data_IF_026923570592
#
_entry.id   IF_026923570592
#
_cell.length_a   1.000
_cell.length_b   1.000
_cell.length_c   1.000
_cell.angle_alpha   90.00
_cell.angle_beta   90.00
_cell.angle_gamma   90.00
#
_symmetry.space_group_name_H-M   'P 1'
#
loop_
_entity.id
_entity.type
_entity.pdbx_description
1 polymer ?
#
# COMPACT_ATOMS: atom_id res chain seq x y z
N UNK A 1 -15.36 9.84 7.57
CA UNK A 1 -14.80 9.44 9.13
C UNK A 1 -13.84 8.79 8.63
N UNK A 2 -13.50 7.33 7.76
CA UNK A 2 -12.50 5.95 8.51
C UNK A 2 -10.90 6.90 8.24
N UNK A 3 -11.06 7.70 7.43
CA UNK A 3 -9.83 8.32 6.90
C UNK A 3 -8.86 9.38 7.32
N UNK A 4 -9.54 9.99 8.35
CA UNK A 4 -8.91 10.82 9.50
C UNK A 4 -8.50 10.00 10.46
N UNK A 5 -9.03 8.41 11.16
CA UNK A 5 -8.45 7.73 12.00
C UNK A 5 -6.82 7.28 11.76
N UNK A 6 -6.83 7.31 9.98
CA UNK A 6 -5.18 6.79 9.84
C UNK A 6 -4.68 8.35 9.03
N UNK A 7 -5.09 9.50 9.29
CA UNK A 7 -4.58 10.26 9.47
C UNK A 7 -4.52 11.09 8.02
N UNK A 8 -5.20 10.29 6.69
CA UNK A 8 -5.03 10.41 5.57
C UNK A 8 -5.56 11.87 4.94
N UNK A 9 -5.30 12.53 4.13
CA UNK A 9 -6.25 14.20 3.37
C UNK A 9 -7.33 13.76 3.06
N UNK A 10 -8.71 13.70 3.46
CA UNK A 10 -9.81 13.59 2.87
C UNK A 10 -9.84 13.60 1.46
N UNK A 11 -9.39 14.51 0.67
CA UNK A 11 -8.99 14.72 -0.75
C UNK A 11 -8.56 13.85 -1.60
N UNK A 12 -7.27 12.91 -1.07
CA UNK A 12 -6.65 12.54 -1.62
C UNK A 12 -6.82 10.97 -1.77
N UNK A 13 -6.88 9.94 -2.85
CA UNK A 13 -6.89 8.94 -3.10
C UNK A 13 -6.28 8.00 -2.29
N UNK A 14 -6.71 6.89 -1.60
CA UNK A 14 -5.88 5.87 -0.75
C UNK A 14 -5.50 4.34 -1.43
N UNK A 15 -4.39 4.41 -1.41
CA UNK A 15 -3.89 3.27 -2.33
C UNK A 15 -3.53 2.47 -0.92
N UNK A 16 -4.18 1.16 -0.68
CA UNK A 16 -3.42 -0.06 0.57
C UNK A 16 -2.65 -1.01 0.12
N UNK A 17 -1.34 -0.87 0.64
CA UNK A 17 -0.07 -1.95 0.40
C UNK A 17 -0.12 -2.76 0.94
N UNK A 18 -0.01 -4.42 0.97
CA UNK A 18 0.15 -5.27 1.81
C UNK A 18 0.95 -6.51 1.37
N UNK A 19 1.49 -6.81 1.61
CA UNK A 19 2.54 -8.46 1.56
C UNK A 19 1.64 -9.48 2.69
N UNK A 20 0.71 -9.10 3.06
CA UNK A 20 0.03 -10.28 4.42
C UNK A 20 0.90 -9.73 5.86
N UNK A 21 0.85 -10.18 6.94
CA UNK A 21 1.46 -10.00 8.14
C UNK A 21 2.58 -10.13 8.42
N UNK A 22 3.47 -11.10 7.95
CA UNK A 22 5.15 -11.27 7.08
C UNK A 22 5.73 -10.68 6.19
N UNK A 23 5.07 -9.37 5.61
CA UNK A 23 5.68 -8.85 4.67
C UNK A 23 6.00 -9.75 3.25
N UNK A 24 5.96 -9.10 2.01
CA UNK A 24 6.84 -9.45 1.10
C UNK A 24 7.14 -8.77 0.10
N UNK A 25 8.57 -9.27 0.10
CA UNK A 25 9.73 -8.57 -0.22
C UNK A 25 9.64 -7.91 -2.00
N UNK A 26 8.71 -8.91 -2.39
CA UNK A 26 8.92 -8.48 -4.07
C UNK A 26 7.69 -7.31 -3.93
N UNK A 27 6.27 -7.08 -3.52
CA UNK A 27 5.45 -5.95 -3.34
C UNK A 27 6.19 -4.98 -3.16
N UNK A 28 7.43 -5.34 -1.54
CA UNK A 28 7.37 -4.15 -0.88
C UNK A 28 8.49 -2.88 -1.71
N UNK A 29 9.59 -3.81 -2.47
CA UNK A 29 10.51 -3.27 -3.42
C UNK A 29 9.90 -2.76 -5.06
N UNK A 30 8.36 -3.54 -5.41
CA UNK A 30 7.88 -3.13 -6.63
C UNK A 30 7.22 -1.57 -6.59
N UNK A 31 6.49 -1.55 -5.10
CA UNK A 31 5.99 -0.23 -4.71
C UNK A 31 7.26 0.94 -4.75
N UNK A 32 8.13 0.96 -3.69
CA UNK A 32 9.16 1.54 -3.53
C UNK A 32 9.81 2.41 -5.31
N UNK A 33 9.98 1.09 -6.32
CA UNK A 33 10.66 1.55 -7.16
C UNK A 33 9.45 2.28 -8.23
N UNK A 34 8.05 2.28 -8.11
CA UNK A 34 7.12 3.04 -8.40
C UNK A 34 6.49 4.14 -7.98
N UNK A 35 7.37 4.20 -7.01
CA UNK A 35 6.93 5.99 -6.23
C UNK A 35 7.12 6.89 -7.32
N UNK A 36 8.30 6.62 -7.42
CA UNK A 36 8.88 7.95 -8.50
C UNK A 36 7.71 8.21 -9.77
N UNK A 37 7.08 7.18 -10.73
CA UNK A 37 5.80 7.07 -11.19
C UNK A 37 4.70 7.98 -10.81
N UNK A 38 4.41 6.96 -9.82
CA UNK A 38 3.06 7.76 -8.65
C UNK A 38 3.12 8.84 -8.43
N UNK A 39 4.13 9.31 -8.30
CA UNK A 39 4.03 11.31 -7.88
C UNK A 39 3.28 12.33 -9.13
N UNK A 40 3.00 11.81 -10.28
CA UNK A 40 2.64 12.68 -11.08
C UNK A 40 0.58 12.23 -11.18
N UNK A 41 -0.02 11.67 -9.94
CA UNK A 41 -1.44 11.14 -9.49
C UNK A 41 -1.29 12.33 -8.67
N UNK A 42 -2.28 13.29 -9.20
CA UNK A 42 -2.42 14.26 -7.77
C UNK A 42 -3.18 13.47 -6.79
N UNK A 43 -2.90 14.14 -5.89
CA UNK A 43 -3.75 13.82 -3.79
C UNK A 43 -3.60 12.59 -4.02
N UNK A 44 -2.48 11.42 -3.97
CA UNK A 44 -2.47 10.15 -4.12
C UNK A 44 -1.79 10.12 -1.92
N UNK A 45 -1.87 9.10 -1.62
CA UNK A 45 -1.38 8.56 -0.69
C UNK A 45 -1.23 7.14 -0.69
N UNK A 46 -0.02 6.83 -0.08
CA UNK A 46 0.82 5.39 -0.36
C UNK A 46 0.34 4.91 0.76
N UNK A 47 -0.50 3.92 1.67
CA UNK A 47 -0.14 3.51 2.87
C UNK A 47 0.49 2.29 2.70
N UNK A 48 1.58 1.86 3.46
CA UNK A 48 1.85 1.29 3.12
C UNK A 48 2.53 -0.33 4.18
N UNK A 49 1.94 -1.03 3.96
CA UNK A 49 1.93 -2.34 5.01
C UNK A 49 2.94 -3.02 4.76
N UNK A 50 4.49 -3.01 5.41
CA UNK A 50 5.65 -3.63 4.75
C UNK A 50 5.64 -5.02 5.73
N UNK A 51 5.04 -4.92 6.74
CA UNK A 51 5.14 -6.44 7.28
C UNK A 51 7.06 -6.47 8.45
N UNK A 52 6.70 -7.10 9.41
CA UNK A 52 8.15 -6.91 10.42
C UNK A 52 9.45 -7.48 9.76
N UNK A 53 8.97 -8.65 8.57
CA UNK A 53 10.42 -9.13 8.34
C UNK A 53 10.83 -8.32 7.52
N UNK A 54 10.30 -7.84 6.66
CA UNK A 54 11.21 -6.46 5.82
C UNK A 54 11.41 -4.99 6.38
N UNK A 55 10.54 -4.85 7.52
CA UNK A 55 10.54 -3.41 7.79
C UNK A 55 12.13 -2.69 8.55
N UNK A 56 13.34 -3.79 8.86
CA UNK A 56 14.41 -2.94 9.32
C UNK A 56 15.44 -2.45 7.94
N UNK A 57 15.08 -3.11 6.82
CA UNK A 57 16.11 -3.15 5.72
C UNK A 57 14.80 -1.68 4.90
N UNK A 58 13.58 -1.74 4.89
CA UNK A 58 12.77 -0.65 4.07
C UNK A 58 12.03 0.23 4.80
N UNK A 59 11.50 0.08 5.92
CA UNK A 59 10.39 0.58 6.42
C UNK A 59 10.88 2.14 6.99
N UNK A 60 12.64 2.34 6.75
CA UNK A 60 13.24 3.42 7.46
C UNK A 60 14.08 3.86 6.37
N UNK A 61 13.49 3.63 4.73
CA UNK A 61 14.21 3.98 3.89
C UNK A 61 13.60 5.61 3.20
N UNK A 62 14.65 6.69 3.72
CA UNK A 62 13.98 8.01 2.99
C UNK A 62 13.65 8.23 1.89
N UNK A 63 12.35 8.31 1.68
CA UNK A 63 12.00 8.43 0.18
C UNK A 63 12.19 10.03 -0.20
N UNK A 64 12.87 9.79 -1.23
CA UNK A 64 13.05 11.30 -1.29
C UNK A 64 12.18 11.92 -2.69
N UNK A 65 11.04 11.14 -2.64
CA UNK A 65 10.07 11.80 -3.72
C UNK A 65 8.70 12.50 -3.19
N UNK A 66 8.44 13.41 -4.15
CA UNK A 66 7.09 14.46 -3.27
C UNK A 66 5.97 13.84 -3.92
N UNK A 67 5.52 12.93 -2.74
CA UNK A 67 4.36 11.92 -2.76
C UNK A 67 4.28 11.76 -1.08
N UNK A 68 2.92 11.42 -0.56
CA UNK A 68 2.40 11.37 0.70
C UNK A 68 2.03 9.59 0.71
N UNK A 69 3.87 9.54 1.25
CA UNK A 69 4.16 7.51 1.16
C UNK A 69 3.91 7.66 2.88
N UNK A 70 3.33 6.35 3.19
CA UNK A 70 3.21 6.31 4.93
C UNK A 70 3.68 4.75 4.77
N UNK A 71 4.55 4.62 4.95
CA UNK A 71 5.54 3.09 5.74
C UNK A 71 4.82 2.61 7.21
N UNK A 72 4.45 1.52 7.54
CA UNK A 72 3.52 0.84 8.49
C UNK A 72 4.34 -0.03 8.33
N UNK A 73 5.25 -0.82 10.08
CA UNK A 73 5.33 -2.32 10.09
C UNK A 73 4.63 -3.29 10.15
N UNK A 74 3.44 -3.16 10.92
CA UNK A 74 2.13 -3.22 10.87
C UNK A 74 0.39 -2.78 11.22
N UNK A 75 -0.06 -3.39 11.01
CA UNK A 75 -1.50 -2.45 11.02
C UNK A 75 -2.68 -3.51 11.42
N UNK A 76 -2.76 -3.31 12.78
CA UNK A 76 -4.01 -4.25 13.43
C UNK A 76 -5.33 -3.77 13.06
N UNK A 77 -5.56 -2.57 12.84
CA UNK A 77 -6.77 -1.71 12.35
C UNK A 77 -7.02 -1.72 10.93
N UNK A 78 -7.06 -3.46 10.06
CA UNK A 78 -6.87 -3.62 9.04
C UNK A 78 -8.21 -3.29 7.94
N UNK A 79 -9.59 -3.61 8.80
CA UNK A 79 -10.53 -3.12 8.95
C UNK A 79 -11.13 -1.65 8.39
N UNK A 80 -10.38 -0.83 9.05
CA UNK A 80 -10.50 0.81 8.50
C UNK A 80 -9.49 1.13 7.27
N UNK A 81 -8.05 0.34 7.33
CA UNK A 81 -7.85 0.22 5.96
C UNK A 81 -8.36 -0.13 4.63
N UNK A 82 -9.47 -1.08 4.78
CA UNK A 82 -9.81 -1.25 3.83
C UNK A 82 -11.36 -0.58 3.08
N UNK A 83 -11.79 -0.35 4.76
CA UNK A 83 -13.03 0.62 4.59
C UNK A 83 -12.60 2.00 3.81
N UNK A 84 -11.42 2.20 3.60
CA UNK A 84 -10.75 3.83 3.58
C UNK A 84 -10.58 3.85 2.33
N UNK A 85 -9.44 2.76 2.21
CA UNK A 85 -8.93 2.61 0.83
C UNK A 85 -9.60 3.09 -0.40
N UNK A 86 -9.40 3.34 -1.64
CA UNK A 86 -9.91 3.31 -2.97
C UNK A 86 -9.09 1.90 -3.89
N UNK A 87 -8.44 1.79 -3.84
CA UNK A 87 -7.64 0.80 -3.80
C UNK A 87 -6.57 0.13 -3.06
N UNK A 88 -6.63 -1.65 -2.85
CA UNK A 88 -5.69 -2.38 -2.38
C UNK A 88 -4.69 -2.61 -2.94
N UNK A 89 -4.01 -2.73 -3.02
CA UNK A 89 -2.82 -4.01 -3.65
C UNK A 89 -2.52 -4.90 -2.71
N UNK A 90 -2.54 -6.44 -2.54
CA UNK A 90 -2.07 -7.32 -2.06
C UNK A 90 -1.13 -8.58 -2.70
N UNK A 91 -0.22 -9.29 -2.09
CA UNK A 91 -0.26 -10.62 -2.85
C UNK A 91 -1.40 -11.91 -2.93
N UNK A 92 -1.38 -12.39 -3.78
CA UNK A 92 -2.39 -13.55 -4.04
C UNK A 92 -2.33 -14.12 -2.94
N UNK A 93 -3.51 -14.62 -2.05
CA UNK A 93 -3.11 -15.86 -0.75
C UNK A 93 -3.78 -14.78 0.36
N UNK A 94 -3.66 -13.51 0.44
CA UNK A 94 -3.83 -12.72 1.61
C UNK A 94 -5.89 -12.59 1.89
N UNK A 95 -5.81 -13.45 3.07
CA UNK A 95 -7.65 -13.29 3.12
C UNK A 95 -8.31 -11.91 3.57
N UNK A 96 -8.98 -11.25 2.47
CA UNK A 96 -9.07 -9.58 2.92
C UNK A 96 -10.58 -9.90 2.21
N UNK A 97 -11.90 -9.22 2.84
CA UNK A 97 -12.83 -8.82 2.88
C UNK A 97 -13.23 -8.07 1.32
N UNK A 98 -13.46 -8.07 0.38
CA UNK A 98 -13.32 -8.09 -1.08
C UNK A 98 -13.37 -6.36 -1.11
N UNK A 99 -12.47 -6.41 -2.06
CA UNK A 99 -12.55 -4.65 -3.08
C UNK A 99 -10.89 -4.65 -2.86
N UNK A 100 -10.45 -5.90 -3.83
CA UNK A 100 -9.48 -5.69 -4.52
C UNK A 100 -9.60 -5.80 -6.20
N UNK A 101 -8.33 -5.24 -6.80
CA UNK A 101 -7.88 -5.04 -8.11
C UNK A 101 -6.25 -5.66 -7.66
N UNK A 102 -6.71 -7.18 -8.42
CA UNK A 102 -5.02 -7.66 -8.28
C UNK A 102 -3.82 -7.02 -9.53
N UNK A 103 -2.96 -7.22 -8.52
CA UNK A 103 -1.43 -6.95 -9.47
C UNK A 103 -0.90 -8.06 -9.48
N UNK A 104 -0.19 -8.89 -10.85
CA UNK A 104 0.26 -10.15 -10.73
C UNK A 104 1.81 -9.58 -11.76
N UNK A 105 2.81 -9.11 -11.25
CA UNK A 105 4.33 -8.92 -11.66
C UNK A 105 5.04 -9.92 -12.20
N UNK A 106 4.11 -11.00 -12.91
CA UNK A 106 4.70 -12.17 -13.87
C UNK A 106 3.62 -12.52 -14.79
N UNK A 107 2.29 -12.01 -14.85
CA UNK A 107 0.99 -11.68 -16.02
C UNK A 107 0.38 -10.55 -15.93
N UNK A 108 1.21 -9.44 -17.17
CA UNK A 108 0.70 -8.37 -17.46
C UNK A 108 -0.79 -8.13 -17.99
N UNK A 109 -1.43 -9.15 -17.36
CA UNK A 109 -2.94 -8.92 -18.31
C UNK A 109 -3.56 -10.00 -17.44
N UNK A 110 -4.23 -9.05 -16.56
CA UNK A 110 -5.48 -9.33 -16.37
C UNK A 110 -6.00 -8.24 -15.17
N UNK A 111 -6.93 -7.04 -16.20
CA UNK A 111 -7.76 -6.51 -15.83
C UNK A 111 -8.87 -7.42 -15.58
N UNK A 112 -10.03 -7.54 -14.36
CA UNK A 112 -11.61 -8.03 -13.70
C UNK A 112 -11.80 -7.07 -13.36
#
# INVERSE_FOLDING_TARGET
MHRSQLGIPEKNKLVGITGGSLGSLKINQSILNALPDLKEVPNLTIYHIIGSRDWEEMGKVNIDVDIDYRAKEYEEQMPIVLNSADLIVSRAGVQLPLKLIYWDPVNSNTFA
#
